data_IF_139868727474
#
_entry.id   IF_139868727474
#
_cell.length_a   1.000
_cell.length_b   1.000
_cell.length_c   1.000
_cell.angle_alpha   90.00
_cell.angle_beta   90.00
_cell.angle_gamma   90.00
#
_symmetry.space_group_name_H-M   'P 1'
#
loop_
_entity.id
_entity.type
_entity.pdbx_description
1 polymer ?
#
# COMPACT_ATOMS: atom_id res chain seq x y z
N UNK A 1 6.32 16.77 20.80
CA UNK A 1 5.47 15.76 21.17
C UNK A 1 4.62 15.97 20.30
N UNK A 2 3.71 15.33 19.33
CA UNK A 2 2.84 15.75 18.24
C UNK A 2 1.76 14.19 19.06
N UNK A 3 1.04 14.73 19.54
CA UNK A 3 -0.15 13.76 20.09
C UNK A 3 -0.40 13.13 18.47
N UNK A 4 -0.15 11.52 18.07
CA UNK A 4 -0.80 10.94 17.34
C UNK A 4 -1.80 9.98 17.91
N UNK A 5 -2.94 11.12 17.99
CA UNK A 5 -4.33 10.29 17.98
C UNK A 5 -5.31 10.38 16.92
N UNK A 6 -4.27 9.16 16.47
CA UNK A 6 -5.13 8.66 15.26
C UNK A 6 -6.68 7.93 15.46
N UNK A 7 -7.98 8.05 15.65
CA UNK A 7 -9.07 7.40 15.97
C UNK A 7 -9.79 7.38 17.71
N UNK A 8 -9.47 9.02 17.87
CA UNK A 8 -11.00 9.72 18.25
C UNK A 8 -11.91 9.78 17.72
N UNK A 9 -13.13 8.23 18.33
CA UNK A 9 -13.94 7.99 17.30
C UNK A 9 -15.09 9.17 18.42
N UNK A 10 -15.24 10.07 17.73
CA UNK A 10 -16.59 10.84 18.73
C UNK A 10 -17.57 10.04 18.07
N UNK A 11 -18.52 9.81 18.98
CA UNK A 11 -19.58 9.54 18.93
C UNK A 11 -20.54 10.34 18.18
N UNK A 12 -20.61 11.10 17.51
CA UNK A 12 -21.88 11.79 16.53
C UNK A 12 -21.82 10.90 15.68
N UNK A 13 -23.05 10.22 14.85
CA UNK A 13 -23.95 9.52 13.82
C UNK A 13 -23.33 10.77 12.76
N UNK A 14 -22.23 10.46 12.31
CA UNK A 14 -21.98 10.63 11.04
C UNK A 14 -22.59 10.67 9.58
N UNK A 15 -23.14 11.11 9.11
CA UNK A 15 -24.23 10.73 7.26
C UNK A 15 -23.30 11.98 6.46
N UNK A 16 -22.77 11.20 5.57
CA UNK A 16 -22.15 11.75 4.28
C UNK A 16 -23.09 11.56 3.11
N UNK A 17 -23.74 12.23 2.20
CA UNK A 17 -24.25 11.47 0.94
C UNK A 17 -23.39 11.98 0.12
N UNK A 18 -22.85 11.82 -0.71
CA UNK A 18 -22.33 12.16 -1.69
C UNK A 18 -22.97 11.53 -3.74
N UNK A 19 -24.30 11.86 -3.24
CA UNK A 19 -25.03 11.64 -4.16
C UNK A 19 -24.73 12.19 -5.52
N UNK A 20 -24.98 13.67 -5.43
CA UNK A 20 -24.54 14.73 -6.41
C UNK A 20 -23.27 14.55 -7.22
N UNK A 21 -22.69 14.08 -6.23
CA UNK A 21 -20.90 14.47 -6.93
C UNK A 21 -20.73 12.34 -7.75
N UNK A 22 -21.18 11.28 -6.89
CA UNK A 22 -21.75 10.41 -7.89
C UNK A 22 -22.35 10.39 -9.14
N UNK A 23 -23.64 10.93 -8.79
CA UNK A 23 -24.28 11.70 -10.58
C UNK A 23 -23.55 12.12 -11.39
N UNK A 24 -22.57 13.32 -10.97
CA UNK A 24 -21.72 14.10 -11.89
C UNK A 24 -20.62 13.12 -12.22
N UNK A 25 -19.82 12.06 -11.89
CA UNK A 25 -18.81 11.74 -11.86
C UNK A 25 -19.07 11.00 -12.62
N UNK A 26 -19.80 9.34 -11.94
CA UNK A 26 -20.01 8.12 -12.35
C UNK A 26 -21.15 7.74 -12.83
N UNK A 27 -22.27 8.09 -11.99
CA UNK A 27 -23.79 7.85 -12.83
C UNK A 27 -24.07 8.13 -14.19
N UNK A 28 -24.28 9.45 -14.71
CA UNK A 28 -23.99 9.77 -15.73
C UNK A 28 -23.82 9.21 -17.21
N UNK A 29 -22.34 8.90 -16.79
CA UNK A 29 -21.22 8.28 -17.56
C UNK A 29 -21.60 7.00 -18.39
N UNK A 30 -21.33 6.94 -19.43
CA UNK A 30 -21.76 5.45 -20.45
C UNK A 30 -20.32 5.22 -20.32
N UNK A 31 -19.56 3.58 -20.06
CA UNK A 31 -18.25 3.58 -19.97
C UNK A 31 -18.14 2.43 -21.31
N UNK A 32 -17.16 2.45 -22.03
CA UNK A 32 -17.26 1.50 -23.28
C UNK A 32 -15.86 0.74 -23.37
N UNK A 33 -15.05 0.82 -21.93
CA UNK A 33 -13.92 -0.57 -21.41
C UNK A 33 -14.11 0.09 -20.16
N UNK A 34 -13.21 -0.92 -19.40
CA UNK A 34 -13.59 -1.45 -17.85
C UNK A 34 -11.74 -0.43 -17.36
N UNK A 35 -11.49 -0.03 -18.38
CA UNK A 35 -10.16 1.17 -17.96
C UNK A 35 -10.84 2.70 -17.51
N UNK A 36 -11.89 3.08 -18.55
CA UNK A 36 -12.75 4.18 -18.37
C UNK A 36 -13.46 3.95 -16.60
N UNK A 37 -13.90 2.80 -16.44
CA UNK A 37 -14.60 2.34 -15.54
C UNK A 37 -14.03 2.98 -14.04
N UNK A 38 -12.23 2.44 -14.32
CA UNK A 38 -11.49 2.91 -13.30
C UNK A 38 -11.29 3.87 -12.92
N UNK A 39 -10.76 4.38 -14.59
CA UNK A 39 -10.67 6.16 -14.04
C UNK A 39 -11.68 7.08 -13.51
N UNK A 40 -12.84 6.65 -13.69
CA UNK A 40 -13.80 7.69 -13.43
C UNK A 40 -14.26 7.25 -11.96
N UNK A 41 -13.80 5.96 -11.55
CA UNK A 41 -13.95 5.35 -10.12
C UNK A 41 -12.06 6.16 -8.96
N UNK A 42 -11.41 6.37 -9.48
CA UNK A 42 -10.49 6.75 -9.35
C UNK A 42 -10.73 8.45 -9.41
N UNK A 43 -11.12 9.57 -10.15
CA UNK A 43 -11.33 10.57 -9.87
C UNK A 43 -12.74 10.91 -9.06
N UNK A 44 -13.44 9.67 -9.00
CA UNK A 44 -14.50 9.87 -7.55
C UNK A 44 -13.94 9.74 -6.08
N UNK A 45 -12.98 8.96 -6.02
CA UNK A 45 -12.56 8.45 -5.00
C UNK A 45 -11.41 10.10 -4.00
N UNK A 46 -11.07 10.45 -5.50
CA UNK A 46 -9.58 11.45 -5.30
C UNK A 46 -10.71 12.43 -4.66
N UNK A 47 -11.87 12.84 -5.55
CA UNK A 47 -12.53 14.32 -5.42
C UNK A 47 -12.98 14.28 -3.56
N UNK A 48 -14.04 13.08 -3.45
CA UNK A 48 -14.85 12.60 -2.55
C UNK A 48 -14.28 12.07 -0.96
N UNK A 49 -12.70 11.82 -1.25
CA UNK A 49 -12.16 11.27 -0.23
C UNK A 49 -12.69 9.89 0.09
N UNK A 50 -12.99 8.50 -0.79
CA UNK A 50 -13.57 7.55 -0.45
C UNK A 50 -12.80 6.30 -0.96
N UNK A 51 -13.23 5.72 -0.42
CA UNK A 51 -12.01 4.11 -0.80
C UNK A 51 -13.09 3.32 -1.11
N UNK A 52 -13.51 2.39 -1.85
CA UNK A 52 -13.73 1.65 -2.53
C UNK A 52 -13.24 0.54 -3.06
N UNK A 53 -13.63 -0.87 -2.71
CA UNK A 53 -12.64 -2.02 -3.12
C UNK A 53 -13.92 -2.75 -3.85
N UNK A 54 -13.23 -3.64 -4.69
CA UNK A 54 -13.60 -4.67 -5.23
C UNK A 54 -14.42 -5.86 -3.95
N UNK A 55 -15.68 -5.95 -4.11
CA UNK A 55 -16.19 -6.89 -3.24
C UNK A 55 -16.64 -8.15 -4.13
N UNK A 56 -17.55 -7.88 -4.79
CA UNK A 56 -17.58 -9.25 -5.89
C UNK A 56 -17.31 -8.70 -7.02
N UNK A 57 -17.37 -10.17 -7.84
CA UNK A 57 -17.54 -9.40 -9.42
C UNK A 57 -17.31 -10.87 -10.43
N UNK A 58 -18.45 -10.64 -11.49
CA UNK A 58 -18.51 -11.64 -12.08
C UNK A 58 -17.64 -11.20 -13.63
N UNK A 59 -16.87 -12.37 -14.28
CA UNK A 59 -16.00 -12.07 -15.43
C UNK A 59 -16.92 -12.83 -16.10
N UNK A 60 -16.67 -11.90 -17.75
CA UNK A 60 -17.39 -12.30 -18.56
C UNK A 60 -16.67 -13.61 -19.52
N UNK A 61 -17.15 -14.57 -20.25
CA UNK A 61 -16.53 -15.52 -20.78
C UNK A 61 -16.29 -15.53 -22.27
N UNK A 62 -16.52 -14.74 -22.52
CA UNK A 62 -16.23 -14.78 -24.53
C UNK A 62 -16.60 -13.19 -25.02
N UNK A 63 -16.40 -11.96 -23.95
CA UNK A 63 -16.32 -10.54 -24.36
C UNK A 63 -14.80 -10.31 -24.42
N UNK A 64 -14.89 -8.96 -25.66
CA UNK A 64 -13.75 -7.87 -25.30
C UNK A 64 -13.94 -6.89 -24.11
N UNK A 65 -15.09 -7.88 -22.96
CA UNK A 65 -15.21 -7.30 -21.66
C UNK A 65 -14.72 -7.45 -20.53
N UNK A 66 -14.37 -7.16 -19.34
CA UNK A 66 -13.60 -7.82 -18.27
C UNK A 66 -14.64 -8.47 -17.60
N UNK A 67 -15.57 -7.89 -17.58
CA UNK A 67 -16.60 -8.22 -16.41
C UNK A 67 -17.59 -8.34 -16.93
N UNK A 68 -19.04 -9.11 -16.36
CA UNK A 68 -20.35 -9.25 -16.53
C UNK A 68 -21.01 -7.89 -15.41
N UNK A 69 -20.29 -7.98 -14.11
CA UNK A 69 -20.88 -7.40 -12.89
C UNK A 69 -19.69 -7.11 -12.53
N UNK A 70 -19.65 -5.73 -11.33
CA UNK A 70 -19.05 -5.87 -10.05
C UNK A 70 -19.33 -5.17 -9.34
N UNK A 71 -19.42 -5.75 -7.91
CA UNK A 71 -19.83 -4.43 -6.76
C UNK A 71 -18.57 -4.10 -6.35
N UNK A 72 -18.68 -2.79 -6.08
CA UNK A 72 -17.73 -1.88 -5.59
C UNK A 72 -18.29 -1.36 -3.82
N UNK A 73 -17.96 -1.75 -2.64
CA UNK A 73 -18.21 -1.15 -1.68
C UNK A 73 -17.24 -0.54 -0.88
N UNK A 74 -17.42 0.35 -0.24
CA UNK A 74 -16.66 1.44 0.59
C UNK A 74 -15.58 0.17 1.40
N UNK A 75 -14.48 0.91 1.81
CA UNK A 75 -13.30 0.03 2.36
C UNK A 75 -13.97 -0.32 3.97
N UNK A 76 -14.80 0.53 4.52
CA UNK A 76 -15.02 0.75 6.16
C UNK A 76 -16.37 -0.81 6.02
N UNK A 77 -16.96 -0.90 4.64
CA UNK A 77 -17.75 -1.41 4.92
C UNK A 77 -17.90 -2.91 5.49
N UNK A 78 -17.10 -3.72 6.05
CA UNK A 78 -17.13 -4.73 6.52
C UNK A 78 -17.66 -4.74 7.73
N UNK A 79 -18.05 -5.64 8.61
CA UNK A 79 -18.43 -5.69 10.31
C UNK A 79 -17.29 -5.15 10.90
N UNK A 80 -16.91 -4.38 12.04
CA UNK A 80 -16.96 -4.19 13.27
C UNK A 80 -16.23 -5.43 13.75
N UNK A 81 -15.02 -6.28 13.50
CA UNK A 81 -14.25 -7.46 14.59
C UNK A 81 -15.14 -6.74 16.04
N UNK A 82 -16.11 -8.24 17.04
CA UNK A 82 -15.97 -7.51 18.26
C UNK A 82 -14.50 -7.57 19.22
N UNK A 83 -14.71 -6.43 20.18
CA UNK A 83 -13.22 -6.63 20.66
C UNK A 83 -13.00 -7.93 21.04
N UNK A 84 -12.08 -8.64 21.32
CA UNK A 84 -11.72 -9.56 21.61
C UNK A 84 -10.65 -9.50 23.32
N UNK A 85 -10.73 -10.02 23.97
CA UNK A 85 -10.27 -10.10 25.77
C UNK A 85 -8.91 -9.98 25.38
N UNK A 86 -8.02 -10.22 24.06
CA UNK A 86 -6.90 -10.09 24.39
C UNK A 86 -6.04 -8.74 24.64
N UNK A 87 -4.69 -8.83 24.74
CA UNK A 87 -4.54 -7.30 25.37
C UNK A 87 -3.75 -6.39 24.06
N UNK A 88 -4.05 -7.12 22.85
CA UNK A 88 -3.36 -6.17 21.88
C UNK A 88 -5.39 -5.47 21.43
N UNK A 89 -5.51 -4.45 21.97
CA UNK A 89 -7.15 -3.58 21.73
C UNK A 89 -6.20 -2.97 20.38
N UNK A 90 -6.47 -3.52 19.20
CA UNK A 90 -6.30 -2.80 18.00
C UNK A 90 -7.96 -2.19 17.42
N UNK A 91 -7.84 -1.12 17.19
CA UNK A 91 -9.46 -0.59 16.70
C UNK A 91 -9.84 -1.14 15.61
N UNK A 92 -10.77 -1.67 15.23
CA UNK A 92 -11.18 -2.41 13.84
C UNK A 92 -11.37 -0.40 13.00
N UNK A 93 -10.70 -0.65 11.86
CA UNK A 93 -10.97 0.34 10.72
C UNK A 93 -12.11 0.04 10.64
N UNK A 94 -13.14 -1.17 10.65
CA UNK A 94 -14.45 -1.00 9.61
C UNK A 94 -15.46 -0.71 10.64
N UNK A 95 -16.78 -0.08 9.43
CA UNK A 95 -17.44 0.81 10.19
C UNK A 95 -18.87 0.07 10.11
N UNK A 96 -18.92 -1.17 9.51
CA UNK A 96 -20.33 -1.23 8.74
C UNK A 96 -20.71 -0.26 7.80
N UNK A 97 -20.14 0.51 7.19
CA UNK A 97 -20.67 1.43 5.99
C UNK A 97 -21.51 0.77 5.28
N UNK A 98 -22.27 1.06 4.53
CA UNK A 98 -23.57 0.70 4.16
C UNK A 98 -23.37 0.90 2.39
N UNK A 99 -22.55 1.86 1.89
CA UNK A 99 -22.24 2.56 0.92
C UNK A 99 -21.66 1.15 -0.33
N UNK A 100 -22.09 1.62 -1.16
CA UNK A 100 -21.80 0.46 -2.16
C UNK A 100 -22.81 1.46 -3.64
N UNK A 101 -22.04 0.74 -5.02
CA UNK A 101 -22.37 0.54 -6.12
C UNK A 101 -22.05 -0.40 -6.61
N UNK A 102 -22.94 -1.02 -7.94
CA UNK A 102 -23.18 -1.60 -8.50
C UNK A 102 -23.18 -1.43 -10.12
N UNK A 103 -22.08 -2.02 -10.35
CA UNK A 103 -21.81 -1.38 -12.12
C UNK A 103 -21.97 -3.16 -13.35
N UNK A 104 -22.51 -3.11 -13.89
CA UNK A 104 -22.93 -4.06 -14.74
C UNK A 104 -22.80 -3.84 -16.12
N UNK A 105 -22.09 -5.41 -17.22
CA UNK A 105 -22.02 -4.79 -18.56
C UNK A 105 -23.51 -5.13 -19.04
N UNK A 106 -24.03 -4.00 -19.91
CA UNK A 106 -24.77 -3.58 -20.67
C UNK A 106 -24.96 -4.14 -22.11
N UNK A 107 -25.23 -5.33 -22.94
CA UNK A 107 -25.02 -5.18 -24.45
C UNK A 107 -23.76 -5.11 -24.29
N UNK A 108 -23.28 -3.66 -24.65
CA UNK A 108 -21.61 -3.55 -24.91
C UNK A 108 -20.97 -2.33 -24.13
N UNK A 109 -21.72 -1.85 -22.97
CA UNK A 109 -20.79 -0.72 -22.27
C UNK A 109 -21.82 -1.23 -21.12
N UNK A 110 -20.81 -0.42 -19.95
CA UNK A 110 -20.60 0.02 -18.72
C UNK A 110 -21.78 0.58 -17.91
N UNK A 111 -22.37 0.01 -17.50
CA UNK A 111 -23.49 1.07 -16.77
C UNK A 111 -23.17 0.81 -14.86
N UNK A 112 -23.74 1.86 -14.08
CA UNK A 112 -24.11 1.84 -12.92
C UNK A 112 -25.94 1.21 -13.08
N UNK A 113 -26.09 0.30 -12.21
CA UNK A 113 -26.92 -0.42 -12.29
C UNK A 113 -28.02 -0.04 -10.69
N UNK A 114 -27.52 -0.07 -9.49
CA UNK A 114 -27.63 0.27 -8.16
C UNK A 114 -26.42 0.75 -7.26
N UNK A 115 -26.74 1.84 -6.58
CA UNK A 115 -26.01 2.45 -5.73
C UNK A 115 -26.54 2.87 -4.79
N UNK A 116 -25.58 3.12 -3.66
CA UNK A 116 -26.31 3.74 -1.96
C UNK A 116 -24.79 4.41 -1.83
N UNK A 117 -25.14 6.18 -1.92
CA UNK A 117 -24.50 7.07 -1.31
C UNK A 117 -23.69 7.39 0.02
N UNK A 118 -24.54 6.97 0.83
CA UNK A 118 -24.49 7.83 2.04
C UNK A 118 -23.40 6.78 2.86
N UNK A 119 -22.62 7.42 3.64
CA UNK A 119 -21.46 6.90 4.13
C UNK A 119 -21.49 7.31 5.77
N UNK A 120 -21.71 5.99 6.35
CA UNK A 120 -21.12 6.58 8.12
C UNK A 120 -20.41 7.06 8.55
N UNK A 121 -19.33 7.80 8.16
CA UNK A 121 -17.92 8.20 8.64
C UNK A 121 -18.20 9.31 7.93
N UNK A 122 -16.44 10.08 8.01
CA UNK A 122 -15.89 10.96 7.32
C UNK A 122 -15.50 11.05 6.17
N UNK A 123 -15.66 12.00 5.18
CA UNK A 123 -15.24 11.93 3.81
C UNK A 123 -14.50 12.49 3.76
N UNK A 124 -13.40 12.84 4.13
CA UNK A 124 -12.06 14.53 4.61
C UNK A 124 -10.61 13.76 3.99
N UNK A 125 -10.24 14.59 3.84
CA UNK A 125 -8.85 14.16 3.58
C UNK A 125 -8.25 13.67 4.60
N UNK A 126 -8.30 14.46 5.80
CA UNK A 126 -7.59 14.54 7.48
C UNK A 126 -8.37 12.52 7.88
N UNK A 127 -9.94 12.45 7.69
CA UNK A 127 -9.92 11.05 7.84
C UNK A 127 -9.23 10.09 7.46
N UNK A 128 -9.34 10.13 5.85
CA UNK A 128 -8.57 9.23 4.78
C UNK A 128 -7.07 8.86 4.86
N UNK A 129 -6.13 10.09 5.84
CA UNK A 129 -4.87 10.53 5.82
C UNK A 129 -4.23 9.08 5.85
N UNK A 130 -4.83 8.14 6.95
CA UNK A 130 -3.99 6.90 7.69
C UNK A 130 -4.42 5.77 6.45
N UNK A 131 -5.66 5.91 5.68
CA UNK A 131 -6.39 4.73 4.86
C UNK A 131 -4.51 4.38 3.89
N UNK A 132 -4.53 3.03 3.73
CA UNK A 132 -3.62 2.48 2.70
C UNK A 132 -3.22 2.68 1.29
N UNK A 133 -4.57 3.13 0.99
CA UNK A 133 -5.20 3.78 -0.13
C UNK A 133 -4.40 4.63 -0.52
N UNK A 134 -5.03 6.00 0.31
CA UNK A 134 -4.17 7.30 0.00
C UNK A 134 -2.70 7.72 0.49
N UNK A 135 -2.23 6.62 0.83
CA UNK A 135 -1.11 6.63 1.32
C UNK A 135 0.17 6.12 -0.11
N UNK A 136 -0.48 4.95 -0.51
CA UNK A 136 0.10 3.78 -2.03
C UNK A 136 0.73 4.92 -2.76
N UNK A 137 2.01 4.95 -3.03
CA UNK A 137 2.85 5.40 -3.96
C UNK A 137 2.56 4.91 -5.68
N UNK A 138 2.53 5.53 -6.52
CA UNK A 138 2.40 4.77 -7.74
C UNK A 138 3.94 3.74 -8.03
N UNK A 139 3.75 3.21 -9.13
CA UNK A 139 5.25 3.09 -9.49
C UNK A 139 6.46 3.86 -10.00
N UNK A 140 5.84 4.85 -10.48
CA UNK A 140 6.44 6.21 -11.06
C UNK A 140 7.28 7.07 -9.79
N UNK A 141 6.28 7.39 -8.66
CA UNK A 141 6.71 7.49 -7.92
C UNK A 141 7.51 6.50 -7.05
N UNK A 142 7.16 5.76 -6.45
CA UNK A 142 8.36 4.76 -6.18
C UNK A 142 9.72 4.50 -6.68
N UNK A 143 9.58 4.69 -8.04
CA UNK A 143 10.99 4.88 -8.89
C UNK A 143 11.60 6.14 -8.53
N UNK A 144 10.95 7.48 -8.56
CA UNK A 144 11.86 8.38 -8.05
C UNK A 144 12.38 8.55 -6.61
N UNK A 145 11.01 7.57 -5.93
CA UNK A 145 11.65 7.89 -4.22
C UNK A 145 12.74 7.11 -3.96
N UNK A 146 13.10 5.76 -4.53
CA UNK A 146 14.31 4.62 -4.47
C UNK A 146 15.72 5.78 -4.28
N UNK A 147 16.35 6.40 -5.10
CA UNK A 147 17.59 7.18 -4.55
C UNK A 147 17.56 7.76 -2.85
N UNK A 148 16.14 8.61 -2.98
CA UNK A 148 15.54 9.60 -1.94
C UNK A 148 15.82 7.74 -0.39
N UNK A 149 15.17 7.05 -0.51
CA UNK A 149 15.28 5.83 0.42
C UNK A 149 16.55 5.23 0.93
N UNK A 150 17.69 4.99 -0.45
CA UNK A 150 18.93 4.34 -0.39
C UNK A 150 19.74 5.83 0.60
N UNK A 151 19.73 6.99 0.46
CA UNK A 151 20.82 8.04 0.68
C UNK A 151 20.17 8.60 2.29
N UNK A 152 18.59 8.28 2.20
CA UNK A 152 18.17 8.21 3.98
C UNK A 152 17.97 7.44 5.03
N UNK A 153 18.95 7.94 5.67
CA UNK A 153 19.58 7.19 7.23
C UNK A 153 18.17 7.48 8.21
N UNK A 154 17.60 8.91 8.09
CA UNK A 154 16.26 8.74 8.97
C UNK A 154 14.78 8.49 7.74
N UNK A 155 14.15 7.76 8.64
CA UNK A 155 12.59 7.68 8.43
C UNK A 155 11.54 9.18 8.35
N UNK A 156 11.88 9.81 8.93
CA UNK A 156 11.43 11.22 9.21
C UNK A 156 11.40 11.80 7.77
N UNK A 157 12.61 11.89 7.52
CA UNK A 157 13.22 12.85 6.02
C UNK A 157 12.48 12.42 5.16
N UNK A 158 12.02 11.08 4.49
CA UNK A 158 11.80 10.43 3.99
C UNK A 158 10.24 10.70 3.53
N UNK A 159 9.61 10.90 5.15
CA UNK A 159 8.49 10.70 4.92
C UNK A 159 8.08 12.62 4.81
N UNK A 160 8.83 13.50 4.71
CA UNK A 160 9.03 14.63 5.13
C UNK A 160 9.24 15.52 3.54
N UNK A 161 9.81 14.10 2.76
CA UNK A 161 10.27 14.46 1.20
C UNK A 161 9.05 13.95 0.26
N UNK A 162 8.21 12.42 1.05
CA UNK A 162 7.15 12.12 0.27
C UNK A 162 5.54 13.21 0.64
N UNK A 163 5.72 13.84 1.64
CA UNK A 163 4.52 14.91 1.98
C UNK A 163 4.82 15.65 1.24
N UNK A 164 5.80 16.74 1.09
CA UNK A 164 6.38 17.63 0.09
C UNK A 164 5.97 17.64 -1.27
N UNK A 165 6.57 16.59 -1.42
CA UNK A 165 6.76 16.30 -3.03
C UNK A 165 5.12 15.45 -3.85
N UNK A 166 4.36 14.77 -3.06
CA UNK A 166 3.34 14.19 -3.25
C UNK A 166 2.38 14.15 -2.86
N UNK A 167 2.59 15.07 -1.83
CA UNK A 167 1.16 15.08 -0.51
C UNK A 167 0.40 13.80 0.22
N UNK A 168 1.58 12.85 0.10
CA UNK A 168 1.14 11.84 0.90
C UNK A 168 1.80 11.72 2.54
N UNK A 169 1.07 10.90 2.98
CA UNK A 169 1.14 10.79 4.41
C UNK A 169 1.82 9.66 4.81
N UNK A 170 2.90 9.03 4.33
CA UNK A 170 3.53 7.45 5.01
C UNK A 170 3.88 7.42 6.53
N UNK A 171 3.64 6.37 6.30
CA UNK A 171 3.64 5.72 8.10
C UNK A 171 5.58 4.80 8.13
N UNK A 172 5.98 5.29 9.23
CA UNK A 172 7.64 4.34 9.07
C UNK A 172 7.71 3.08 8.68
N UNK A 173 6.40 2.10 8.83
CA UNK A 173 5.79 1.20 8.36
C UNK A 173 5.74 0.71 6.85
N UNK A 174 5.22 1.83 6.31
CA UNK A 174 5.68 2.36 4.42
C UNK A 174 7.00 2.10 4.45
N UNK A 175 7.47 2.97 4.68
CA UNK A 175 9.29 2.99 4.70
C UNK A 175 9.75 2.18 4.85
N UNK A 176 9.64 0.85 5.51
CA UNK A 176 10.16 0.06 6.21
C UNK A 176 9.95 -0.95 5.05
N UNK A 177 8.99 -1.07 4.73
CA UNK A 177 8.44 -2.24 3.62
C UNK A 177 9.24 -2.12 2.14
N UNK A 178 9.10 -0.55 2.12
CA UNK A 178 9.63 -0.49 0.75
C UNK A 178 11.35 -0.70 0.96
N UNK A 179 12.19 0.02 1.37
CA UNK A 179 13.18 -0.45 2.49
C UNK A 179 13.59 -2.26 1.97
N UNK A 180 12.87 -2.46 2.91
CA UNK A 180 12.63 -4.29 2.73
C UNK A 180 12.85 -4.94 1.21
N UNK A 181 11.55 -4.25 0.41
CA UNK A 181 11.82 -4.48 -0.96
C UNK A 181 13.00 -4.33 -2.10
N UNK A 182 13.31 -2.84 -1.79
CA UNK A 182 14.59 -2.30 -2.61
C UNK A 182 15.74 -2.98 -1.80
N UNK A 183 16.00 -3.83 -0.37
CA UNK A 183 17.31 -4.32 0.08
C UNK A 183 17.14 -5.47 -1.04
N UNK A 184 18.88 -5.51 -1.45
CA UNK A 184 19.42 -6.22 -2.17
C UNK A 184 19.17 -7.92 -2.12
N UNK A 185 17.56 -8.28 -3.30
CA UNK A 185 17.17 -9.44 -2.90
C UNK A 185 18.24 -10.53 -3.13
N UNK A 186 19.35 -11.12 -2.57
CA UNK A 186 20.15 -12.14 -2.58
C UNK A 186 19.74 -13.12 -3.08
N UNK A 187 19.62 -13.78 -3.92
CA UNK A 187 19.11 -14.98 -4.57
C UNK A 187 19.58 -16.25 -4.19
N UNK A 188 20.53 -16.36 -3.76
CA UNK A 188 21.67 -17.06 -3.26
C UNK A 188 22.88 -16.71 -2.54
N UNK A 189 23.27 -17.80 -1.08
CA UNK A 189 24.51 -17.15 -0.32
C UNK A 189 25.73 -17.10 -1.28
N UNK A 190 25.64 -16.96 -2.62
CA UNK A 190 27.08 -16.43 -3.01
C UNK A 190 27.20 -15.39 -3.78
N UNK A 191 26.03 -14.42 -3.96
CA UNK A 191 25.40 -13.58 -4.16
C UNK A 191 25.97 -12.61 -3.33
N UNK A 192 25.31 -12.78 -1.79
CA UNK A 192 25.73 -12.11 -0.90
C UNK A 192 27.30 -12.00 -0.59
N UNK A 193 28.18 -13.26 -0.52
CA UNK A 193 29.54 -13.37 -0.50
C UNK A 193 30.36 -12.40 -1.75
N UNK A 194 29.85 -12.55 -3.22
CA UNK A 194 30.34 -11.92 -3.65
C UNK A 194 29.91 -9.97 -3.52
N UNK A 195 28.61 -9.45 -2.86
CA UNK A 195 28.11 -8.16 -2.61
C UNK A 195 29.53 -8.26 -1.31
N UNK A 196 29.72 -8.31 -0.38
CA UNK A 196 30.98 -8.02 0.74
C UNK A 196 32.33 -8.28 -0.02
N UNK A 197 32.53 -8.81 -0.74
CA UNK A 197 33.60 -9.33 -0.93
C UNK A 197 34.46 -8.17 -2.07
N UNK A 198 32.98 -7.45 -2.93
CA UNK A 198 33.68 -6.41 -3.82
C UNK A 198 33.61 -4.90 -2.99
N UNK A 199 33.08 -5.52 -1.94
CA UNK A 199 33.19 -3.99 -0.88
C UNK A 199 34.13 -3.10 -0.03
N UNK A 200 34.64 -4.83 0.33
CA UNK A 200 36.47 -5.12 1.14
C UNK A 200 36.19 -5.36 2.37
N UNK A 201 34.95 -5.96 2.90
CA UNK A 201 34.47 -6.21 3.77
C UNK A 201 34.88 -7.56 3.93
N UNK A 202 34.99 -8.53 2.95
CA UNK A 202 35.45 -10.16 3.68
C UNK A 202 36.78 -10.34 3.29
N UNK A 203 37.32 -10.52 4.60
CA UNK A 203 38.88 -11.00 5.08
C UNK A 203 38.61 -12.61 4.53
N UNK A 204 39.25 -13.11 3.39
CA UNK A 204 39.35 -14.53 3.07
C UNK A 204 40.85 -14.95 3.41
N UNK A 205 41.43 -16.04 4.03
CA UNK A 205 42.07 -16.71 4.16
C UNK A 205 42.32 -17.76 3.52
N UNK A 206 43.54 -18.07 3.11
CA UNK A 206 43.70 -19.14 2.31
C UNK A 206 44.80 -20.16 2.73
N UNK A 207 44.24 -20.88 3.47
CA UNK A 207 45.72 -22.12 3.67
C UNK A 207 46.31 -22.93 2.62
N UNK A 208 47.79 -22.76 2.31
CA UNK A 208 48.31 -22.77 1.47
C UNK A 208 48.82 -24.28 1.41
N UNK A 209 48.28 -24.95 1.51
CA UNK A 209 48.80 -26.63 0.86
C UNK A 209 48.45 -27.08 -0.25
N UNK A 210 48.98 -27.43 -0.91
CA UNK A 210 48.60 -28.13 -2.30
C UNK A 210 47.93 -27.36 -3.11
N UNK A 211 48.04 -28.07 -5.07
CA UNK A 211 47.35 -27.06 -5.67
C UNK A 211 45.75 -26.99 -5.86
N UNK A 212 45.13 -26.82 -4.74
CA UNK A 212 43.66 -26.65 -4.55
C UNK A 212 43.37 -25.49 -3.46
N UNK A 213 43.05 -23.90 -3.57
CA UNK A 213 42.40 -23.07 -2.91
C UNK A 213 41.07 -23.46 -2.61
N UNK A 214 40.99 -23.89 -1.56
CA UNK A 214 39.78 -24.30 -0.54
C UNK A 214 39.56 -23.27 0.21
N UNK A 215 38.54 -22.23 0.09
CA UNK A 215 38.52 -20.98 1.10
C UNK A 215 37.89 -21.84 2.05
N UNK A 216 38.90 -21.82 3.75
CA UNK A 216 38.52 -21.98 4.70
C UNK A 216 37.94 -21.53 5.71
N UNK A 217 38.41 -20.31 5.68
CA UNK A 217 36.98 -19.32 6.83
C UNK A 217 37.26 -17.85 6.06
N UNK A 218 35.61 -17.29 7.00
CA UNK A 218 35.56 -16.29 5.95
C UNK A 218 35.51 -15.61 8.06
N UNK A 219 36.20 -14.62 8.35
CA UNK A 219 35.97 -13.77 9.45
C UNK A 219 35.64 -12.20 9.44
N UNK A 220 34.78 -11.85 10.25
CA UNK A 220 34.70 -10.58 10.27
C UNK A 220 34.92 -10.19 11.64
N UNK A 221 35.40 -8.73 11.97
CA UNK A 221 35.78 -8.13 13.04
C UNK A 221 34.21 -8.05 13.84
N UNK A 222 34.47 -7.82 14.98
CA UNK A 222 33.27 -7.54 15.58
C UNK A 222 32.44 -6.51 15.22
N UNK A 223 33.61 -4.98 14.76
CA UNK A 223 33.12 -4.63 14.23
C UNK A 223 31.97 -4.27 12.84
N UNK A 224 32.81 -5.56 12.01
CA UNK A 224 32.31 -5.85 10.61
C UNK A 224 30.78 -6.95 11.10
N UNK A 225 31.11 -7.35 12.24
CA UNK A 225 29.86 -8.45 12.48
C UNK A 225 29.23 -7.77 13.10
N UNK A 226 28.62 -6.48 13.73
CA UNK A 226 27.90 -5.56 14.20
C UNK A 226 27.06 -4.53 13.14
N UNK A 227 27.87 -4.44 11.74
CA UNK A 227 27.62 -3.35 10.69
C UNK A 227 26.60 -4.60 9.44
N UNK A 228 26.81 -5.85 9.81
CA UNK A 228 26.34 -7.29 8.69
C UNK A 228 25.30 -7.45 9.40
N UNK A 229 25.24 -7.66 10.60
CA UNK A 229 24.25 -7.65 11.59
C UNK A 229 23.21 -6.82 11.32
N UNK A 230 23.56 -5.18 11.64
CA UNK A 230 22.93 -4.45 11.07
C UNK A 230 22.21 -4.46 9.99
N UNK A 231 22.39 -4.58 9.10
CA UNK A 231 22.59 -4.61 7.55
C UNK A 231 21.44 -5.77 6.88
N UNK A 232 21.44 -7.03 7.82
CA UNK A 232 20.92 -8.03 7.25
C UNK A 232 19.88 -8.48 8.76
N UNK A 233 19.42 -7.71 9.54
CA UNK A 233 19.04 -8.39 10.43
C UNK A 233 17.24 -8.72 10.52
N UNK A 234 16.99 -8.38 9.34
CA UNK A 234 15.64 -9.10 9.24
C UNK A 234 15.02 -9.27 7.84
N UNK A 235 15.68 -10.64 7.38
CA UNK A 235 14.63 -11.43 6.66
C UNK A 235 13.23 -11.89 7.24
#
# INVERSE_FOLDING_TARGET
>A
MTNNSCLACSSQEINVDLKAAFENVVLNRRFFSWEDVERAIEEFQSITFTHYIHSQSQRASFSSFKYNFVVFKCAFGNKRKLQGTGQRNKPSKYLDCKSMFRVVLNVNEYIVRSYIMTHNHPCTKSFMRCDPWFRRLSEEEKENLNPVLQQSSSCDAVMEHVRNKYQKELISDDIRNMKSKTALAFGSRDQVFDYIRERGHLREFHNGEGNVRRLSRVCFSTEDQIRLYRTFQKW
#
